data_IF_685984777047
#
_entry.id   IF_685984777047
#
_cell.length_a   1.000
_cell.length_b   1.000
_cell.length_c   1.000
_cell.angle_alpha   90.00
_cell.angle_beta   90.00
_cell.angle_gamma   90.00
#
_symmetry.space_group_name_H-M   'P 1'
#
loop_
_entity.id
_entity.type
_entity.pdbx_description
1 polymer ?
#
# COMPACT_ATOMS: atom_id res chain seq x y z
N UNK A 1 40.08 -23.33 -21.33
CA UNK A 1 39.95 -22.10 -21.14
C UNK A 1 39.19 -21.37 -22.09
N UNK A 2 38.92 -21.89 -23.33
CA UNK A 2 38.30 -21.39 -24.21
C UNK A 2 36.53 -21.73 -23.82
N UNK A 3 36.21 -23.06 -23.53
CA UNK A 3 35.52 -24.07 -23.40
C UNK A 3 34.52 -23.25 -21.77
N UNK A 4 35.07 -22.76 -20.72
CA UNK A 4 34.77 -21.71 -19.76
C UNK A 4 34.23 -20.81 -20.24
N UNK A 5 34.99 -20.11 -20.92
CA UNK A 5 34.89 -18.41 -21.35
C UNK A 5 33.50 -18.43 -22.04
N UNK A 6 33.08 -19.54 -22.92
CA UNK A 6 31.97 -19.44 -23.64
C UNK A 6 30.86 -19.79 -22.74
N UNK A 7 31.14 -20.94 -21.62
CA UNK A 7 30.15 -21.30 -20.96
C UNK A 7 29.34 -19.97 -19.63
N UNK A 8 30.30 -19.10 -19.70
CA UNK A 8 30.27 -18.41 -18.39
C UNK A 8 29.46 -17.16 -19.30
N UNK A 9 29.58 -16.60 -20.59
CA UNK A 9 28.98 -15.81 -21.49
C UNK A 9 27.29 -16.43 -21.60
N UNK A 10 27.47 -17.97 -22.59
CA UNK A 10 25.85 -18.37 -22.52
C UNK A 10 25.24 -18.19 -21.46
N UNK A 11 26.12 -18.43 -19.68
CA UNK A 11 25.28 -18.31 -18.44
C UNK A 11 25.14 -17.25 -18.45
N UNK A 12 25.51 -15.88 -18.60
CA UNK A 12 25.35 -14.64 -18.40
C UNK A 12 24.31 -14.09 -18.93
N UNK A 13 24.19 -14.10 -20.61
CA UNK A 13 22.99 -14.31 -21.46
C UNK A 13 21.72 -15.04 -20.76
N UNK A 14 21.73 -16.05 -20.70
CA UNK A 14 20.64 -16.78 -19.98
C UNK A 14 20.06 -16.26 -18.78
N UNK A 15 21.11 -15.58 -18.08
CA UNK A 15 20.55 -14.88 -16.64
C UNK A 15 19.78 -13.67 -16.88
N UNK A 16 20.31 -12.77 -18.14
CA UNK A 16 19.77 -11.86 -18.16
C UNK A 16 18.55 -11.61 -18.72
N UNK A 17 18.53 -12.62 -19.42
CA UNK A 17 17.35 -12.75 -20.56
C UNK A 17 15.70 -13.68 -18.94
N UNK A 18 16.42 -14.61 -18.15
CA UNK A 18 15.55 -14.86 -17.14
C UNK A 18 14.93 -14.06 -16.74
N UNK A 19 15.93 -12.62 -16.27
CA UNK A 19 15.81 -11.87 -15.11
C UNK A 19 15.17 -10.48 -15.83
N UNK A 20 15.08 -10.54 -17.17
CA UNK A 20 14.54 -9.54 -17.90
C UNK A 20 12.97 -10.19 -18.23
N UNK A 21 12.71 -11.35 -18.32
CA UNK A 21 11.80 -11.96 -18.77
C UNK A 21 10.64 -11.80 -16.94
N UNK A 22 11.42 -12.12 -15.99
CA UNK A 22 10.53 -12.48 -14.53
C UNK A 22 10.27 -10.65 -13.96
N UNK A 23 11.43 -9.82 -14.47
CA UNK A 23 11.01 -8.34 -14.27
C UNK A 23 9.26 -7.61 -15.48
N UNK A 24 9.62 -8.50 -16.51
CA UNK A 24 8.46 -7.99 -17.57
C UNK A 24 7.19 -8.41 -16.84
N UNK A 25 7.39 -10.07 -16.17
CA UNK A 25 6.15 -10.98 -15.65
C UNK A 25 5.60 -10.22 -14.42
N UNK A 26 6.38 -9.45 -13.48
CA UNK A 26 5.69 -9.14 -12.41
C UNK A 26 5.43 -7.65 -12.09
N UNK A 27 5.89 -6.86 -13.11
CA UNK A 27 5.43 -5.74 -13.70
C UNK A 27 4.06 -5.86 -14.35
N UNK A 28 3.55 -7.06 -15.00
CA UNK A 28 2.41 -7.05 -15.97
C UNK A 28 1.52 -7.74 -14.61
N UNK A 29 1.71 -8.08 -13.75
CA UNK A 29 0.75 -8.85 -12.80
C UNK A 29 0.29 -7.74 -11.80
N UNK A 30 0.81 -6.64 -11.57
CA UNK A 30 0.94 -5.24 -10.87
C UNK A 30 -0.15 -4.82 -11.78
N UNK A 31 0.04 -4.38 -12.94
CA UNK A 31 -0.37 -3.61 -13.76
C UNK A 31 -1.76 -4.46 -14.22
N UNK A 32 -2.05 -5.24 -14.23
CA UNK A 32 -3.23 -6.34 -14.46
C UNK A 32 -3.98 -6.31 -13.40
N UNK A 33 -3.99 -5.87 -12.14
CA UNK A 33 -4.85 -5.31 -10.77
C UNK A 33 -6.03 -4.47 -11.14
N UNK A 34 -5.62 -3.54 -11.63
CA UNK A 34 -6.13 -2.17 -11.72
C UNK A 34 -6.15 -2.06 -13.60
N UNK A 35 -7.28 -0.99 -13.59
CA UNK A 35 -7.86 -0.61 -15.06
C UNK A 35 -7.59 0.70 -14.92
N UNK A 36 -8.03 1.46 -13.74
CA UNK A 36 -7.25 3.01 -13.95
C UNK A 36 -7.07 3.04 -12.28
N UNK A 37 -6.32 4.45 -12.31
CA UNK A 37 -5.73 5.19 -10.90
C UNK A 37 -6.01 6.27 -10.90
N UNK A 38 -6.65 6.62 -10.10
CA UNK A 38 -6.89 8.28 -9.67
C UNK A 38 -5.81 8.79 -8.39
N UNK A 39 -5.85 10.02 -8.95
CA UNK A 39 -4.64 10.30 -7.32
C UNK A 39 -4.55 12.37 -7.80
N UNK A 40 -3.97 12.13 -6.98
CA UNK A 40 -3.30 14.26 -7.11
C UNK A 40 -2.60 14.49 -8.25
N UNK A 41 -2.97 15.56 -8.87
CA UNK A 41 -2.33 15.94 -10.34
C UNK A 41 -0.26 16.14 -9.82
N UNK A 42 -0.23 15.56 -11.40
CA UNK A 42 1.40 15.12 -10.99
C UNK A 42 1.78 14.27 -12.37
N UNK A 43 2.76 13.32 -12.30
CA UNK A 43 3.46 12.07 -13.13
C UNK A 43 2.49 11.42 -12.75
N UNK A 44 1.81 10.72 -14.08
CA UNK A 44 1.56 9.40 -14.27
C UNK A 44 1.87 8.10 -13.74
N UNK A 45 3.28 8.44 -13.75
CA UNK A 45 4.32 7.23 -13.51
C UNK A 45 4.46 7.25 -12.11
N UNK A 46 4.77 8.58 -11.60
CA UNK A 46 4.80 8.69 -10.00
C UNK A 46 3.33 8.36 -9.20
N UNK A 47 2.12 8.50 -9.85
CA UNK A 47 1.02 7.58 -9.34
C UNK A 47 0.99 6.19 -9.18
N UNK A 48 1.41 5.64 -10.16
CA UNK A 48 1.43 4.20 -10.28
C UNK A 48 1.82 3.42 -9.45
N UNK A 49 3.80 4.27 -9.42
CA UNK A 49 4.61 4.01 -8.46
C UNK A 49 4.51 3.67 -7.44
N UNK A 50 3.60 5.26 -7.03
CA UNK A 50 3.17 5.06 -5.54
C UNK A 50 1.91 4.49 -4.71
N UNK A 51 1.15 3.95 -5.41
CA UNK A 51 -0.35 3.72 -5.38
C UNK A 51 -0.51 2.09 -5.79
N UNK A 52 0.07 1.46 -6.43
CA UNK A 52 0.20 0.28 -7.13
C UNK A 52 1.10 -0.59 -6.67
N UNK A 53 3.02 0.20 -7.16
CA UNK A 53 3.70 -0.32 -6.43
C UNK A 53 4.62 -0.01 -5.10
N UNK A 54 3.79 0.56 -4.30
CA UNK A 54 4.45 1.28 -3.20
C UNK A 54 5.85 1.63 -3.20
N UNK A 55 6.09 2.17 -4.05
CA UNK A 55 8.22 2.60 -4.61
C UNK A 55 8.32 4.06 -4.15
N UNK A 56 7.44 4.37 -4.49
CA UNK A 56 7.68 6.27 -4.65
C UNK A 56 6.84 7.51 -3.38
N UNK A 57 6.98 8.10 -3.92
CA UNK A 57 6.15 8.77 -2.73
C UNK A 57 4.75 9.56 -3.10
N UNK A 58 3.38 10.24 -2.96
CA UNK A 58 2.70 10.34 -3.88
C UNK A 58 3.01 11.82 -4.19
N UNK A 59 1.88 11.84 -5.10
CA UNK A 59 1.42 12.97 -6.34
C UNK A 59 1.12 13.97 -5.47
N UNK A 60 0.43 13.72 -4.48
CA UNK A 60 -0.90 14.66 -3.41
C UNK A 60 -2.00 13.43 -3.22
N UNK A 61 -3.05 14.53 -2.36
CA UNK A 61 -4.33 14.09 -2.05
C UNK A 61 -5.34 14.44 -2.85
N UNK A 62 -6.15 13.66 -2.84
CA UNK A 62 -7.65 13.33 -3.66
C UNK A 62 -8.55 13.70 -2.04
N UNK A 63 -9.74 14.76 -1.86
CA UNK A 63 -10.89 14.01 -1.37
C UNK A 63 -11.42 13.02 -0.96
N UNK A 64 -11.92 12.54 -0.30
CA UNK A 64 -12.69 11.11 0.22
C UNK A 64 -13.94 10.59 -0.48
N UNK A 65 -14.14 12.35 -0.68
CA UNK A 65 -15.93 12.64 -1.46
C UNK A 65 -15.68 12.19 -2.78
N UNK A 66 -14.42 12.20 -3.27
CA UNK A 66 -14.14 11.73 -4.70
C UNK A 66 -14.54 10.13 -4.71
N UNK A 67 -13.80 9.49 -4.05
CA UNK A 67 -13.87 7.85 -4.11
C UNK A 67 -15.14 7.65 -3.60
N UNK A 68 -15.87 8.54 -3.14
CA UNK A 68 -17.82 7.80 -2.88
C UNK A 68 -18.07 8.29 -4.27
N UNK A 69 -17.76 8.89 -5.06
CA UNK A 69 -18.68 9.34 -6.44
C UNK A 69 -17.75 8.07 -7.03
N UNK A 70 -16.85 7.63 -7.58
CA UNK A 70 -16.47 6.77 -8.54
C UNK A 70 -16.94 5.78 -8.08
N UNK A 71 -16.94 5.26 -6.30
CA UNK A 71 -18.25 3.92 -5.88
C UNK A 71 -18.85 3.66 -6.28
N UNK A 72 -20.14 4.86 -6.86
CA UNK A 72 -21.16 4.66 -7.14
C UNK A 72 -21.47 5.01 -8.94
N UNK A 73 -20.25 4.96 -9.62
CA UNK A 73 -20.26 4.96 -10.91
C UNK A 73 -20.61 3.30 -11.60
N UNK A 74 -21.92 3.61 -12.54
CA UNK A 74 -22.22 2.58 -13.17
C UNK A 74 -21.15 1.80 -13.98
N UNK A 75 -20.19 2.27 -14.52
CA UNK A 75 -18.86 1.49 -14.83
C UNK A 75 -17.80 0.80 -14.51
N UNK A 76 -17.64 1.44 -12.69
CA UNK A 76 -16.85 0.77 -11.90
C UNK A 76 -17.54 -0.16 -11.62
N UNK A 77 -16.61 -1.51 -11.67
CA UNK A 77 -16.80 -2.83 -11.24
C UNK A 77 -16.76 -2.86 -9.69
N UNK A 78 -15.63 -2.11 -9.07
CA UNK A 78 -14.78 -2.67 -8.21
C UNK A 78 -13.87 -0.73 -7.82
N UNK A 79 -13.87 -0.34 -7.03
CA UNK A 79 -12.72 0.58 -6.29
C UNK A 79 -12.47 0.66 -4.72
N UNK A 80 -11.17 1.07 -4.56
CA UNK A 80 -11.08 1.22 -2.83
C UNK A 80 -10.02 2.47 -2.88
N UNK A 81 -10.10 3.12 -1.69
CA UNK A 81 -9.05 4.27 -1.55
C UNK A 81 -7.97 4.39 -1.44
N UNK A 82 -6.73 4.32 -1.18
CA UNK A 82 -5.52 4.47 -0.84
C UNK A 82 -4.82 5.49 0.25
N UNK A 83 -4.66 5.51 1.28
CA UNK A 83 -4.29 6.31 2.24
C UNK A 83 -2.55 6.13 2.18
N UNK A 84 -1.82 6.83 1.91
CA UNK A 84 0.05 6.82 1.73
C UNK A 84 0.32 7.47 3.20
N UNK A 85 1.39 6.92 4.39
CA UNK A 85 2.01 8.18 4.85
C UNK A 85 2.85 7.42 6.01
N UNK A 86 2.98 6.27 6.23
CA UNK A 86 3.32 5.58 7.20
C UNK A 86 4.34 4.65 6.75
N UNK A 87 5.46 3.65 7.31
CA UNK A 87 5.76 2.67 7.23
C UNK A 87 6.35 1.41 8.09
N UNK A 88 7.17 0.61 8.59
CA UNK A 88 7.24 -0.17 9.37
C UNK A 88 8.72 -1.03 8.94
N UNK A 89 9.73 -0.90 9.66
CA UNK A 89 10.58 -1.72 8.89
C UNK A 89 11.12 -1.52 7.17
N UNK A 90 10.65 -0.22 6.65
CA UNK A 90 10.70 -0.08 5.32
C UNK A 90 9.54 -0.77 4.56
N UNK A 91 8.59 -1.11 5.04
CA UNK A 91 7.57 -1.76 4.20
C UNK A 91 6.33 -0.56 4.87
N UNK A 92 5.80 -0.28 4.05
CA UNK A 92 4.60 0.20 4.15
C UNK A 92 3.39 0.11 4.29
N UNK A 93 2.78 0.83 5.22
CA UNK A 93 1.63 0.84 5.72
C UNK A 93 0.43 1.79 4.60
N UNK A 94 -0.63 1.00 4.23
CA UNK A 94 -1.75 1.34 2.89
C UNK A 94 -2.46 1.39 4.07
N UNK A 95 -3.05 2.62 4.25
CA UNK A 95 -4.40 2.96 4.76
C UNK A 95 -5.64 2.55 3.81
N UNK A 96 -7.07 1.31 3.57
CA UNK A 96 -7.64 1.31 3.03
C UNK A 96 -9.02 1.16 3.45
N UNK A 97 -9.85 0.76 2.83
CA UNK A 97 -11.27 0.15 3.43
C UNK A 97 -11.13 -1.36 3.28
N UNK A 98 -12.30 -2.07 3.72
CA UNK A 98 -12.30 -3.58 3.63
C UNK A 98 -12.16 -4.10 2.41
N UNK A 99 -13.14 -3.37 1.39
CA UNK A 99 -12.82 -3.74 0.16
C UNK A 99 -12.24 -4.19 -0.80
N UNK A 100 -11.12 -3.18 -0.42
CA UNK A 100 -9.72 -3.76 -1.01
C UNK A 100 -9.70 -4.84 -1.59
N UNK A 101 -10.04 -5.85 -0.16
CA UNK A 101 -9.85 -7.53 -0.41
C UNK A 101 -11.02 -8.33 -0.84
N UNK A 102 -12.03 -7.27 -1.47
CA UNK A 102 -12.69 -8.19 -2.49
C UNK A 102 -12.63 -7.35 -4.03
N UNK A 103 -10.98 -7.62 -4.25
CA UNK A 103 -10.58 -6.97 -5.19
C UNK A 103 -10.88 -8.26 -6.18
N UNK A 104 -11.65 -8.51 -7.31
CA UNK A 104 -12.17 -9.47 -8.17
C UNK A 104 -10.70 -9.97 -8.92
N UNK A 105 -10.37 -10.87 -9.56
CA UNK A 105 -9.16 -11.39 -10.29
C UNK A 105 -9.98 -11.35 -12.13
N UNK A 106 -9.31 -11.39 -12.98
CA UNK A 106 -10.19 -11.58 -14.14
C UNK A 106 -11.15 -11.97 -14.35
N UNK A 107 -10.81 -13.45 -13.49
CA UNK A 107 -12.05 -14.98 -13.71
C UNK A 107 -13.52 -14.33 -12.88
N UNK A 108 -13.49 -13.67 -12.01
CA UNK A 108 -14.23 -13.05 -11.41
C UNK A 108 -14.33 -13.77 -9.60
N UNK A 109 -13.25 -14.63 -9.40
CA UNK A 109 -12.81 -14.69 -8.50
C UNK A 109 -11.75 -13.98 -7.27
N UNK A 110 -12.12 -13.21 -5.97
CA UNK A 110 -11.04 -13.38 -4.68
C UNK A 110 -9.72 -13.40 -5.39
N UNK A 111 -8.96 -12.07 -5.56
CA UNK A 111 -7.67 -11.84 -5.34
C UNK A 111 -6.82 -12.14 -4.22
N UNK A 112 -7.66 -11.61 -3.36
CA UNK A 112 -6.78 -12.13 -2.05
C UNK A 112 -7.47 -12.83 -1.33
N UNK A 113 -6.26 -13.78 -0.77
CA UNK A 113 -6.79 -15.06 0.05
C UNK A 113 -6.05 -14.53 1.28
N UNK A 114 -6.35 -15.41 2.45
CA UNK A 114 -6.11 -15.45 3.82
C UNK A 114 -5.53 -16.31 4.04
N UNK A 115 -3.53 -16.40 4.05
CA UNK A 115 -3.06 -17.37 4.87
C UNK A 115 -3.56 -18.04 6.44
N UNK A 116 -4.09 -16.70 7.35
CA UNK A 116 -4.19 -16.66 8.55
C UNK A 116 -5.04 -15.43 8.99
N UNK A 117 -6.23 -15.58 10.05
CA UNK A 117 -6.85 -14.37 10.19
C UNK A 117 -7.60 -13.94 9.44
N UNK A 118 -8.20 -12.53 9.27
CA UNK A 118 -9.08 -11.81 9.08
C UNK A 118 -9.09 -10.78 8.57
N UNK A 119 -9.59 -9.90 7.29
CA UNK A 119 -9.66 -8.56 6.99
C UNK A 119 -9.64 -7.68 8.33
N UNK A 120 -9.45 -6.53 8.61
CA UNK A 120 -9.01 -5.59 10.18
C UNK A 120 -10.94 -5.26 10.21
N UNK A 121 -11.72 -5.04 11.01
CA UNK A 121 -12.55 -4.78 11.44
C UNK A 121 -12.41 -3.62 12.12
N UNK A 122 -11.72 -3.43 13.20
CA UNK A 122 -11.35 -2.14 14.26
C UNK A 122 -10.15 -1.39 13.67
N UNK A 123 -9.98 -0.10 13.90
CA UNK A 123 -8.74 1.08 13.81
C UNK A 123 -7.62 0.52 14.54
N UNK A 124 -6.40 0.50 13.44
CA UNK A 124 -5.47 -0.09 14.06
C UNK A 124 -5.11 -1.65 13.70
N UNK A 125 -6.27 -2.19 13.54
CA UNK A 125 -5.68 -3.98 12.61
C UNK A 125 -5.40 -3.68 11.72
N UNK A 126 -4.33 -4.47 11.18
CA UNK A 126 -3.64 -4.49 10.12
C UNK A 126 -3.72 -5.89 9.48
N UNK A 127 -3.73 -5.91 7.98
CA UNK A 127 -3.42 -7.12 7.32
C UNK A 127 -2.30 -6.82 6.64
N UNK A 128 -1.00 -8.25 7.18
CA UNK A 128 -0.24 -7.92 6.44
C UNK A 128 0.09 -9.28 4.97
N UNK A 129 1.18 -8.16 4.09
CA UNK A 129 1.11 -8.68 3.09
C UNK A 129 2.12 -10.07 3.45
N UNK A 130 2.25 -11.03 2.53
CA UNK A 130 2.84 -12.46 2.70
C UNK A 130 4.69 -12.28 2.84
N UNK A 131 5.10 -11.60 2.01
CA UNK A 131 6.42 -11.07 2.46
C UNK A 131 6.93 -10.24 3.25
N UNK A 132 5.72 -8.89 4.05
CA UNK A 132 5.82 -9.00 4.95
C UNK A 132 6.09 -9.76 6.59
N UNK A 133 5.21 -10.57 6.85
CA UNK A 133 4.93 -11.56 7.90
C UNK A 133 6.14 -12.15 7.73
N UNK A 134 6.88 -12.76 6.80
CA UNK A 134 8.14 -13.70 6.46
C UNK A 134 9.72 -13.22 6.65
N UNK A 135 9.07 -11.67 6.44
CA UNK A 135 10.61 -11.15 6.44
C UNK A 135 10.78 -10.36 7.88
N UNK A 136 9.55 -9.91 8.41
CA UNK A 136 9.54 -9.41 10.00
C UNK A 136 9.51 -10.12 11.26
N UNK A 137 9.17 -11.33 10.87
CA UNK A 137 8.71 -12.36 11.74
C UNK A 137 7.44 -12.18 12.49
N UNK A 138 6.45 -11.05 12.24
CA UNK A 138 5.26 -10.84 12.72
C UNK A 138 4.08 -11.79 12.52
N UNK A 139 3.57 -12.22 13.50
CA UNK A 139 2.80 -13.32 13.32
C UNK A 139 1.30 -12.68 13.97
N UNK A 140 0.02 -13.43 13.93
CA UNK A 140 -1.17 -13.16 14.18
C UNK A 140 -1.51 -12.61 15.78
N UNK A 141 -1.95 -11.79 15.90
CA UNK A 141 -2.17 -11.41 17.23
C UNK A 141 -1.10 -9.99 17.74
N UNK A 142 0.28 -9.98 16.72
CA UNK A 142 1.44 -9.30 17.17
C UNK A 142 1.01 -7.49 17.16
N UNK A 143 1.85 -7.17 18.08
CA UNK A 143 1.31 -5.46 17.52
C UNK A 143 3.05 -4.57 17.44
N UNK A 144 3.00 -3.80 16.81
CA UNK A 144 4.03 -2.77 16.50
C UNK A 144 3.65 -1.65 16.21
N UNK A 145 4.56 -0.57 15.95
CA UNK A 145 4.20 0.73 16.30
C UNK A 145 4.98 1.49 14.62
N UNK A 146 3.93 2.25 13.83
CA UNK A 146 4.69 2.75 12.36
C UNK A 146 5.64 3.86 13.02
N UNK A 147 6.34 4.47 11.65
CA UNK A 147 6.96 5.52 11.89
C UNK A 147 6.89 6.36 10.36
N UNK A 148 6.51 7.37 11.07
CA UNK A 148 6.12 8.15 10.38
C UNK A 148 7.33 8.43 8.84
N UNK A 149 6.42 8.82 7.81
CA UNK A 149 7.40 9.23 6.45
C UNK A 149 7.19 7.62 5.70
N UNK A 150 7.75 7.57 4.28
CA UNK A 150 7.57 6.58 3.44
C UNK A 150 9.17 5.99 3.15
N UNK A 151 10.34 5.83 4.07
CA UNK A 151 11.40 5.84 4.13
C UNK A 151 11.89 5.86 5.28
N UNK A 152 12.16 4.32 6.35
CA UNK A 152 12.69 4.22 7.35
C UNK A 152 14.08 5.37 7.32
N UNK A 153 14.01 6.14 7.94
CA UNK A 153 15.42 7.07 8.41
C UNK A 153 15.87 6.87 9.40
N UNK A 154 16.97 7.24 10.10
CA UNK A 154 17.41 6.92 11.58
C UNK A 154 16.61 8.67 12.19
N UNK A 155 16.37 8.39 13.35
CA UNK A 155 15.67 9.45 13.91
C UNK A 155 13.94 10.13 13.31
N UNK A 156 13.49 8.85 12.73
CA UNK A 156 12.06 9.07 12.24
C UNK A 156 10.88 9.07 13.75
N UNK A 157 9.72 9.68 13.18
CA UNK A 157 8.90 9.90 14.66
C UNK A 157 8.39 8.15 14.74
N UNK A 158 8.10 7.78 16.29
CA UNK A 158 7.88 6.50 15.79
C UNK A 158 6.67 7.02 16.75
N UNK A 159 5.09 6.69 16.45
CA UNK A 159 3.62 6.49 16.37
C UNK A 159 3.55 5.91 17.91
N UNK A 160 4.35 5.96 18.92
CA UNK A 160 4.19 5.24 20.25
C UNK A 160 2.90 5.12 20.54
N UNK A 161 1.93 6.37 20.37
CA UNK A 161 0.27 6.07 21.03
C UNK A 161 -0.76 5.27 19.95
N UNK A 162 -0.53 4.94 18.89
CA UNK A 162 -0.63 4.14 17.71
C UNK A 162 -0.46 2.69 17.31
N UNK A 163 -0.41 1.55 18.44
CA UNK A 163 -0.01 0.10 18.19
C UNK A 163 -1.22 0.19 17.18
N UNK A 164 -0.06 -0.66 15.94
CA UNK A 164 -1.15 -1.45 15.15
C UNK A 164 -1.14 -3.03 15.63
N UNK A 165 -2.24 -3.69 15.19
CA UNK A 165 -2.10 -5.12 15.82
C UNK A 165 -2.71 -5.98 14.66
N UNK A 166 -1.74 -6.84 14.24
CA UNK A 166 -2.29 -8.09 13.07
C UNK A 166 -3.09 -8.54 13.01
N UNK A 167 -4.30 -8.13 12.74
CA UNK A 167 -5.20 -9.22 12.13
C UNK A 167 -5.62 -10.14 11.24
N UNK A 168 -4.75 -10.04 10.36
CA UNK A 168 -4.63 -11.29 9.15
C UNK A 168 -3.36 -10.92 8.46
N UNK A 169 -2.94 -12.49 7.78
CA UNK A 169 -1.80 -12.31 6.86
C UNK A 169 -2.65 -12.95 5.63
N UNK A 170 -1.72 -12.69 4.39
CA UNK A 170 -2.17 -13.09 3.01
C UNK A 170 -1.03 -13.71 2.63
N UNK A 171 -2.32 -14.48 1.85
CA UNK A 171 -1.21 -15.96 0.91
C UNK A 171 -0.38 -14.84 -0.07
N UNK A 172 0.50 -15.68 -0.81
CA UNK A 172 1.44 -14.96 -1.62
C UNK A 172 1.05 -14.51 -2.98
N UNK A 173 0.93 -13.37 -3.21
CA UNK A 173 0.19 -13.33 -4.71
C UNK A 173 0.93 -13.43 -5.82
N UNK A 174 2.14 -12.94 -5.39
CA UNK A 174 3.94 -12.65 -6.19
C UNK A 174 3.46 -11.02 -7.11
N UNK A 175 2.74 -10.05 -6.22
CA UNK A 175 2.84 -8.93 -6.33
C UNK A 175 2.83 -8.15 -5.47
N UNK A 176 3.39 -6.75 -5.87
CA UNK A 176 3.75 -5.48 -5.06
C UNK A 176 2.93 -5.54 -3.37
N UNK A 177 1.91 -6.28 -3.57
CA UNK A 177 0.81 -6.70 -2.04
C UNK A 177 1.62 -7.23 -1.25
N UNK A 178 2.33 -8.14 -1.94
CA UNK A 178 3.08 -9.11 -0.38
C UNK A 178 3.76 -7.98 0.10
N UNK A 179 4.48 -6.92 0.21
CA UNK A 179 5.16 -6.31 0.51
C UNK A 179 4.30 -5.22 1.20
N UNK A 180 3.43 -4.83 1.50
CA UNK A 180 2.38 -3.86 1.97
C UNK A 180 1.85 -4.66 3.51
N UNK A 181 1.88 -3.55 4.30
CA UNK A 181 0.67 -3.94 5.16
C UNK A 181 -0.27 -2.54 5.13
N UNK A 182 -1.59 -3.35 5.18
CA UNK A 182 -2.98 -2.52 5.06
C UNK A 182 -3.41 -2.10 6.28
N UNK A 183 -3.64 -1.37 6.73
CA UNK A 183 -4.54 -0.84 7.77
C UNK A 183 -5.92 -0.19 7.10
N UNK A 184 -6.83 0.25 8.32
CA UNK A 184 -7.96 0.99 7.86
C UNK A 184 -7.31 2.60 7.17
N UNK A 185 -8.19 2.96 6.38
CA UNK A 185 -7.92 4.60 6.15
C UNK A 185 -8.35 5.38 7.45
N UNK A 186 -9.38 5.01 8.50
CA UNK A 186 -9.27 6.04 9.21
C UNK A 186 -7.95 5.62 10.14
N UNK A 187 -7.25 4.73 10.70
CA UNK A 187 -6.37 4.98 11.36
C UNK A 187 -5.31 6.06 10.87
N UNK A 188 -4.90 5.75 9.82
CA UNK A 188 -4.14 7.34 8.82
C UNK A 188 -4.48 8.68 8.70
N UNK A 189 -5.96 8.38 8.89
CA UNK A 189 -6.72 10.10 9.18
C UNK A 189 -6.23 10.01 10.59
N UNK A 190 -6.90 9.61 11.74
CA UNK A 190 -6.54 9.67 13.25
C UNK A 190 -4.85 10.04 13.65
N UNK A 191 -4.03 9.52 12.78
CA UNK A 191 -2.34 9.72 13.60
C UNK A 191 -2.46 11.29 12.57
N UNK A 192 -2.71 11.42 11.39
CA UNK A 192 -2.14 12.96 11.14
C UNK A 192 -3.52 14.25 11.55
N UNK A 193 -4.33 13.59 12.11
CA UNK A 193 -5.02 14.21 12.31
C UNK A 193 -4.23 14.77 14.23
N UNK A 194 -3.87 13.92 14.50
CA UNK A 194 -3.02 14.26 16.24
C UNK A 194 -1.71 14.71 16.34
N UNK A 195 -1.10 14.49 14.76
CA UNK A 195 -0.02 15.38 14.33
C UNK A 195 -0.23 16.68 14.18
N UNK A 196 -1.26 17.07 13.22
CA UNK A 196 -1.54 18.11 13.17
C UNK A 196 -1.93 19.18 14.06
N UNK A 197 -2.42 18.24 15.28
CA UNK A 197 -3.22 19.54 16.42
C UNK A 197 -1.51 19.28 17.33
N UNK A 198 -1.07 18.48 17.47
CA UNK A 198 0.27 18.59 18.23
C UNK A 198 1.30 19.79 17.64
N UNK A 199 1.45 20.07 16.45
CA UNK A 199 2.30 20.76 15.82
C UNK A 199 1.62 22.31 15.89
N UNK A 200 0.00 22.24 15.74
CA UNK A 200 -0.39 23.64 15.88
C UNK A 200 0.18 24.06 17.10
N UNK A 201 -0.32 23.21 18.71
CA UNK A 201 -0.27 23.56 20.09
C UNK A 201 0.97 23.99 20.20
N UNK A 202 2.16 23.17 19.60
CA UNK A 202 3.38 23.78 19.57
C UNK A 202 3.59 25.49 19.06
N UNK A 203 3.02 25.37 17.98
CA UNK A 203 3.07 26.83 17.39
C UNK A 203 2.36 28.08 17.58
N UNK A 204 1.93 27.53 18.79
CA UNK A 204 0.78 28.61 19.27
C UNK A 204 -0.40 29.43 18.70
N UNK A 205 -0.54 28.48 16.93
CA UNK A 205 -1.32 29.07 16.05
C UNK A 205 -2.67 28.34 16.35
N UNK A 206 -3.60 28.80 16.63
CA UNK A 206 -5.14 28.91 16.88
C UNK A 206 -5.64 28.03 15.71
N UNK A 207 -5.78 26.75 16.02
CA UNK A 207 -6.37 25.62 14.77
C UNK A 207 -7.87 26.40 14.49
N UNK A 208 -7.91 27.25 13.40
CA UNK A 208 -9.34 27.02 12.99
C UNK A 208 -10.17 25.70 13.07
N UNK A 209 -11.04 25.77 13.12
CA UNK A 209 -12.27 24.47 13.32
C UNK A 209 -12.32 24.46 11.68
N UNK A 210 -11.19 23.83 11.09
CA UNK A 210 -11.40 23.59 9.26
C UNK A 210 -12.25 21.58 9.35
N UNK A 211 -13.43 21.77 9.06
CA UNK A 211 -13.61 20.69 8.59
C UNK A 211 -12.89 19.75 8.25
N UNK A 212 -12.43 18.68 8.89
CA UNK A 212 -11.20 17.37 8.74
C UNK A 212 -11.76 17.06 7.44
N UNK A 213 -10.61 17.60 6.87
CA UNK A 213 -10.29 16.80 5.30
C UNK A 213 -10.21 15.78 5.22
N UNK A 214 -11.38 14.57 4.80
CA UNK A 214 -10.82 13.57 5.15
C UNK A 214 -9.98 13.14 3.23
N UNK A 215 -9.26 13.04 3.41
CA UNK A 215 -8.18 12.45 2.08
C UNK A 215 -7.60 11.15 1.81
N UNK A 216 -7.72 11.09 0.30
CA UNK A 216 -6.96 9.77 0.29
C UNK A 216 -6.09 9.84 -1.19
N UNK A 217 -4.57 9.42 -1.25
CA UNK A 217 -3.69 9.71 -1.88
C UNK A 217 -4.19 8.97 -3.40
N UNK A 218 -4.96 7.63 -3.39
CA UNK A 218 -5.29 7.20 -4.86
C UNK A 218 -6.44 6.62 -4.47
N UNK A 219 -6.99 6.65 -5.52
CA UNK A 219 -8.13 5.79 -6.18
C UNK A 219 -8.09 4.52 -6.82
N UNK A 220 -8.09 3.47 -6.74
CA UNK A 220 -7.95 2.01 -7.14
C UNK A 220 -9.07 2.05 -7.72
N UNK A 221 -9.13 1.11 -9.14
CA UNK A 221 -10.45 1.24 -9.82
C UNK A 221 -10.01 -0.03 -10.79
N UNK A 222 -11.65 -0.75 -10.86
CA UNK A 222 -11.49 -1.78 -11.86
C UNK A 222 -13.10 -1.41 -12.54
N UNK A 223 -12.94 -1.60 -14.31
CA UNK A 223 -14.12 -1.47 -15.03
C UNK A 223 -14.81 -2.57 -15.28
N UNK A 224 -15.97 -2.67 -15.43
CA UNK A 224 -16.98 -3.52 -16.19
C UNK A 224 -16.68 -3.95 -17.27
#
# INVERSE_FOLDING_TARGET
LTLIGIAVGVALVCAVLALRHESERALSRDAGLYDLVAGGKGSPLQLVLSSVYHLDSPTGNLPYSDFKRFQRDPRVLWSAPVGLGDNYSGYRIVGTETQFFDLPNREGHPFFEFAQGRVFEDRFEVVLGSQVASSTGLELGDTFFGTHGLVEVPGAEVHRDFPYRVSGILAPTGTAQDRAIFGTLASVWEIHETEDRLHSAIQGSALLEGHQKRETTAILMRLK
#
